data_IF_459374693838
#
_entry.id   IF_459374693838
#
_cell.length_a   1.000
_cell.length_b   1.000
_cell.length_c   1.000
_cell.angle_alpha   90.00
_cell.angle_beta   90.00
_cell.angle_gamma   90.00
#
_symmetry.space_group_name_H-M   'P 1'
#
loop_
_entity.id
_entity.type
_entity.pdbx_description
1 polymer ?
#
# COMPACT_ATOMS: atom_id res chain seq x y z
N UNK A 1 6.67 16.05 1.22
CA UNK A 1 7.56 15.24 1.16
C UNK A 1 8.01 16.08 -0.13
N UNK A 2 8.98 15.78 -0.86
CA UNK A 2 9.79 16.30 -1.73
C UNK A 2 10.18 15.05 -2.52
N UNK A 3 9.91 15.30 -4.13
CA UNK A 3 9.63 14.02 -5.10
C UNK A 3 11.02 13.73 -4.77
N UNK A 4 12.06 14.08 -5.29
CA UNK A 4 13.66 12.60 -4.82
C UNK A 4 13.10 12.01 -3.73
N UNK A 5 12.63 12.17 -2.40
CA UNK A 5 12.42 11.29 -0.90
C UNK A 5 11.93 10.32 -1.70
N UNK A 6 10.70 10.38 -2.24
CA UNK A 6 9.14 9.28 -2.51
C UNK A 6 9.99 8.33 -3.20
N UNK A 7 10.76 9.22 -4.52
CA UNK A 7 11.61 7.75 -5.55
C UNK A 7 12.58 7.19 -4.51
N UNK A 8 13.49 7.85 -3.21
CA UNK A 8 14.52 7.12 -2.75
C UNK A 8 14.15 5.53 -1.80
N UNK A 9 12.68 6.40 -1.86
CA UNK A 9 12.12 5.24 -0.39
C UNK A 9 11.50 4.32 -1.24
N UNK A 10 11.05 3.90 -2.25
CA UNK A 10 10.71 2.96 -2.89
C UNK A 10 11.80 1.95 -3.39
N UNK A 11 13.05 2.45 -3.42
CA UNK A 11 14.14 1.63 -3.46
C UNK A 11 14.45 0.90 -2.15
N UNK A 12 13.91 1.11 -1.13
CA UNK A 12 14.25 0.26 0.26
C UNK A 12 13.56 -0.58 0.69
N UNK A 13 14.33 -1.60 1.50
CA UNK A 13 14.33 -2.98 2.06
C UNK A 13 13.92 -2.62 3.44
N UNK A 14 12.80 -3.33 3.94
CA UNK A 14 12.65 -3.21 5.46
C UNK A 14 13.59 -3.30 6.23
N UNK A 15 13.64 -2.26 7.41
CA UNK A 15 14.41 -1.79 8.22
C UNK A 15 15.85 -1.54 7.85
N UNK A 16 15.68 -1.10 6.09
CA UNK A 16 17.08 -0.58 5.94
C UNK A 16 17.54 0.92 6.71
N UNK A 17 18.57 1.56 6.84
CA UNK A 17 18.62 2.85 7.01
C UNK A 17 19.63 3.22 5.43
N UNK A 18 19.14 4.71 5.10
CA UNK A 18 19.55 4.89 3.66
C UNK A 18 20.12 6.54 3.91
N UNK A 19 20.77 6.86 3.44
CA UNK A 19 21.27 8.22 3.11
C UNK A 19 21.13 8.96 1.58
N UNK A 20 20.23 9.35 1.64
CA UNK A 20 19.63 10.22 0.11
C UNK A 20 20.00 11.48 0.32
N UNK A 21 21.20 11.42 -0.94
CA UNK A 21 21.46 13.12 -1.36
C UNK A 21 20.34 13.69 -2.30
N UNK A 22 19.43 14.41 -1.85
CA UNK A 22 18.64 15.57 -3.49
C UNK A 22 19.23 16.41 -3.68
N UNK A 23 19.04 16.93 -5.47
CA UNK A 23 19.57 18.28 -5.39
C UNK A 23 18.37 18.96 -5.69
N UNK A 24 18.65 20.36 -5.58
CA UNK A 24 17.23 21.38 -5.49
C UNK A 24 16.06 20.56 -6.57
N UNK A 25 16.36 20.88 -7.38
CA UNK A 25 14.65 20.30 -8.44
C UNK A 25 14.42 19.01 -8.03
N UNK A 26 14.85 18.46 -7.05
CA UNK A 26 14.07 16.70 -6.47
C UNK A 26 13.90 17.57 -4.94
N UNK A 27 14.39 18.54 -4.91
CA UNK A 27 14.07 19.07 -3.49
C UNK A 27 12.89 20.23 -2.39
N UNK A 28 13.81 22.10 -2.38
CA UNK A 28 13.08 22.80 -2.71
C UNK A 28 12.88 23.75 -3.32
N UNK A 29 13.96 23.77 -4.37
CA UNK A 29 13.97 24.22 -5.33
C UNK A 29 14.64 25.90 -5.20
N UNK A 30 14.36 26.51 -6.51
CA UNK A 30 15.30 27.67 -5.94
C UNK A 30 14.17 28.64 -5.44
N UNK A 31 13.24 28.67 -4.63
CA UNK A 31 12.64 29.24 -3.42
C UNK A 31 13.58 28.94 -1.92
N UNK A 32 13.79 27.99 -2.08
CA UNK A 32 14.49 26.95 -0.56
C UNK A 32 12.99 26.94 0.07
N UNK A 33 12.88 26.84 1.81
CA UNK A 33 11.88 26.44 2.51
C UNK A 33 12.16 26.55 3.89
N UNK A 34 11.63 27.11 5.13
CA UNK A 34 11.92 27.10 6.06
C UNK A 34 13.10 26.86 6.90
N UNK A 35 13.91 27.92 6.13
CA UNK A 35 15.65 27.95 6.68
C UNK A 35 16.32 27.24 6.02
N UNK A 36 15.90 26.56 4.35
CA UNK A 36 16.66 25.88 3.62
C UNK A 36 17.31 26.68 2.34
N UNK A 37 18.05 27.37 2.52
CA UNK A 37 18.34 28.01 1.21
C UNK A 37 17.82 28.02 -0.02
N UNK A 38 17.73 28.97 -0.61
CA UNK A 38 17.36 28.82 -2.27
C UNK A 38 18.56 27.32 -2.90
N UNK A 39 18.31 26.36 -3.69
CA UNK A 39 19.27 26.04 -4.27
C UNK A 39 19.92 25.18 -3.62
N UNK A 40 19.84 24.81 -2.54
CA UNK A 40 20.70 23.91 -1.68
C UNK A 40 20.55 22.11 -2.03
N UNK A 41 21.18 21.55 -1.97
CA UNK A 41 21.32 20.17 -2.11
C UNK A 41 20.59 19.60 -0.81
N UNK A 42 20.11 18.62 -0.50
CA UNK A 42 19.17 18.56 0.88
C UNK A 42 19.70 16.82 1.34
N UNK A 43 19.98 16.27 2.33
CA UNK A 43 20.33 15.27 2.49
C UNK A 43 19.37 14.37 3.56
N UNK A 44 18.69 13.63 3.77
CA UNK A 44 17.98 12.81 4.08
C UNK A 44 18.33 11.35 4.51
N UNK A 45 18.40 11.02 6.04
CA UNK A 45 18.55 9.85 6.62
C UNK A 45 17.55 9.46 6.80
N UNK A 46 17.11 8.13 6.35
CA UNK A 46 15.80 7.47 6.74
C UNK A 46 15.54 6.17 7.09
N UNK A 47 15.27 5.82 7.56
CA UNK A 47 15.05 4.10 8.27
C UNK A 47 13.57 3.80 7.60
N UNK A 48 13.27 2.62 6.94
CA UNK A 48 12.36 1.87 6.29
C UNK A 48 11.69 1.14 7.32
N UNK A 49 10.73 1.42 8.49
CA UNK A 49 10.56 0.48 9.31
C UNK A 49 9.35 -0.32 9.22
N UNK A 50 8.21 0.14 8.22
CA UNK A 50 7.48 -0.69 7.69
C UNK A 50 6.36 -0.33 6.43
N UNK A 51 5.84 -1.00 6.05
CA UNK A 51 4.78 -0.23 4.80
C UNK A 51 3.47 -1.40 4.77
N UNK A 52 2.58 -0.52 4.10
CA UNK A 52 1.29 -1.60 4.06
C UNK A 52 1.16 -1.71 1.84
N UNK A 53 1.24 -2.68 1.42
CA UNK A 53 0.81 -2.91 0.08
C UNK A 53 -0.59 -2.80 -0.48
N UNK A 54 -0.71 -1.86 -1.10
CA UNK A 54 -2.19 -1.43 -1.30
C UNK A 54 -2.03 -1.78 -2.86
N UNK A 55 -3.10 -2.27 -3.55
CA UNK A 55 -3.49 -2.75 -4.70
C UNK A 55 -4.69 -2.28 -5.20
N UNK A 56 -4.62 -1.05 -6.38
CA UNK A 56 -6.14 -1.28 -7.08
C UNK A 56 -5.92 -2.25 -8.21
N UNK A 57 -7.14 -3.10 -7.82
CA UNK A 57 -7.59 -4.41 -8.27
C UNK A 57 -8.61 -4.13 -9.70
N UNK A 58 -8.84 -2.83 -9.63
CA UNK A 58 -9.87 -2.86 -11.18
C UNK A 58 -9.03 -1.46 -12.24
N UNK A 59 -7.85 -0.92 -11.19
CA UNK A 59 -7.17 -0.23 -11.64
C UNK A 59 -7.73 1.53 -11.82
N UNK A 60 -9.17 1.53 -12.06
CA UNK A 60 -9.82 2.84 -11.88
C UNK A 60 -10.14 3.44 -10.49
N UNK A 61 -9.24 2.46 -9.62
CA UNK A 61 -9.32 3.27 -8.36
C UNK A 61 -11.48 2.62 -7.32
N UNK A 62 -11.79 2.01 -7.84
CA UNK A 62 -13.10 1.80 -7.37
C UNK A 62 -12.88 0.30 -6.71
N UNK A 63 -11.89 -0.44 -6.62
CA UNK A 63 -11.49 -1.85 -5.80
C UNK A 63 -10.38 -1.62 -5.17
N UNK A 64 -10.05 -1.28 -3.75
CA UNK A 64 -8.73 -0.75 -3.39
C UNK A 64 -8.56 -2.13 -2.93
N UNK A 65 -7.59 -3.30 -2.29
CA UNK A 65 -6.83 -4.11 -1.85
C UNK A 65 -5.84 -3.43 -0.78
N UNK A 66 -5.69 -3.49 0.28
CA UNK A 66 -5.02 -3.02 1.48
C UNK A 66 -4.36 -4.84 2.24
N UNK A 67 -3.05 -5.42 1.74
CA UNK A 67 -2.60 -6.39 2.17
C UNK A 67 -2.13 -5.85 3.65
N UNK A 68 -2.88 -6.66 4.78
CA UNK A 68 -2.50 -6.25 5.67
C UNK A 68 -1.38 -7.62 6.52
N UNK A 69 -1.43 -8.63 5.58
CA UNK A 69 -0.62 -9.74 5.61
C UNK A 69 -0.27 -10.08 4.39
N UNK A 70 1.25 -10.46 4.23
CA UNK A 70 1.13 -10.45 2.94
C UNK A 70 1.04 -12.62 3.11
N UNK A 71 0.08 -12.93 2.06
CA UNK A 71 0.38 -14.24 1.91
C UNK A 71 1.71 -15.13 1.06
N UNK A 72 1.76 -16.18 0.94
CA UNK A 72 2.50 -17.15 0.89
C UNK A 72 2.90 -17.89 -0.11
N UNK A 73 1.42 -18.06 -0.93
CA UNK A 73 1.36 -18.86 -2.03
C UNK A 73 1.25 -18.06 -3.24
N UNK A 74 2.07 -18.54 -4.39
CA UNK A 74 2.54 -17.56 -5.58
C UNK A 74 1.45 -17.55 -6.45
N UNK A 75 0.42 -18.30 -6.47
CA UNK A 75 -0.63 -18.00 -7.56
C UNK A 75 -1.47 -17.45 -6.84
N UNK A 76 -2.90 -16.98 -7.46
CA UNK A 76 -4.15 -16.29 -7.08
C UNK A 76 -5.24 -17.20 -7.81
N UNK A 77 -6.05 -17.37 -7.06
CA UNK A 77 -7.64 -18.24 -7.59
C UNK A 77 -8.05 -17.82 -8.97
N UNK A 78 -8.49 -18.55 -10.20
CA UNK A 78 -9.18 -18.41 -11.07
C UNK A 78 -10.58 -18.05 -11.24
N UNK A 79 -11.33 -18.27 -11.90
CA UNK A 79 -12.70 -18.21 -12.16
C UNK A 79 -12.80 -19.86 -11.89
N UNK A 80 -14.00 -20.26 -11.23
CA UNK A 80 -14.14 -20.94 -10.72
C UNK A 80 -13.54 -21.96 -10.31
N UNK A 81 -12.44 -21.38 -9.16
CA UNK A 81 -11.94 -22.12 -8.24
C UNK A 81 -12.80 -22.14 -7.53
N UNK A 82 -12.84 -22.93 -6.27
CA UNK A 82 -13.30 -23.10 -5.03
C UNK A 82 -12.37 -22.51 -4.01
N UNK A 83 -12.83 -21.35 -3.03
CA UNK A 83 -12.25 -20.76 -2.20
C UNK A 83 -13.25 -21.08 -0.83
N UNK A 84 -12.14 -20.83 0.37
CA UNK A 84 -12.57 -21.53 1.50
C UNK A 84 -12.17 -19.39 2.37
N UNK A 85 -13.08 -18.53 2.48
CA UNK A 85 -12.70 -17.75 2.85
C UNK A 85 -13.20 -17.23 4.39
N UNK A 86 -12.86 -16.08 4.97
CA UNK A 86 -13.27 -15.68 5.76
C UNK A 86 -13.10 -13.86 5.43
N UNK A 87 -14.60 -13.17 5.54
CA UNK A 87 -14.97 -12.00 5.55
C UNK A 87 -15.47 -10.84 6.96
N UNK A 88 -15.04 -9.73 6.74
CA UNK A 88 -16.06 -8.90 8.12
C UNK A 88 -16.17 -7.88 6.86
N UNK A 89 -17.88 -7.69 7.22
CA UNK A 89 -18.40 -6.37 6.24
C UNK A 89 -18.87 -5.54 7.39
N UNK A 90 -17.76 -4.04 6.77
CA UNK A 90 -18.32 -2.83 7.89
C UNK A 90 -18.52 -1.77 6.88
N UNK A 91 -19.15 -0.85 7.33
CA UNK A 91 -19.33 0.59 6.42
C UNK A 91 -18.09 1.61 6.62
N UNK A 92 -17.82 2.51 6.32
CA UNK A 92 -16.82 3.67 5.95
C UNK A 92 -16.44 4.07 7.75
N UNK A 93 -17.64 4.11 8.65
CA UNK A 93 -17.26 4.47 9.44
C UNK A 93 -16.99 3.64 10.54
N UNK A 94 -16.88 2.66 10.23
CA UNK A 94 -16.65 1.15 10.94
C UNK A 94 -17.63 0.35 11.26
N UNK A 95 -18.87 0.86 11.41
CA UNK A 95 -20.14 0.19 11.54
C UNK A 95 -19.84 -2.00 11.04
N UNK A 96 -20.02 -2.79 12.17
CA UNK A 96 -20.55 -3.76 11.50
C UNK A 96 -21.59 -4.87 10.81
N UNK A 97 -21.61 -4.73 9.97
CA UNK A 97 -22.92 -5.10 8.93
C UNK A 97 -22.88 -6.87 9.42
N UNK A 98 -22.03 -7.64 8.94
CA UNK A 98 -22.07 -8.83 8.57
C UNK A 98 -20.27 -9.48 8.93
N UNK A 99 -19.98 -10.98 9.44
CA UNK A 99 -19.03 -11.80 9.14
C UNK A 99 -19.09 -13.03 8.62
N UNK A 100 -18.11 -14.08 8.32
CA UNK A 100 -18.44 -15.80 8.15
C UNK A 100 -18.13 -15.65 9.99
N UNK A 101 -18.33 -16.90 10.01
CA UNK A 101 -17.92 -18.24 11.00
C UNK A 101 -16.47 -18.07 11.13
N UNK A 102 -16.04 -18.57 12.03
CA UNK A 102 -14.51 -18.88 12.22
C UNK A 102 -14.14 -19.93 11.75
N UNK A 103 -14.60 -20.89 10.75
CA UNK A 103 -14.49 -21.75 10.48
C UNK A 103 -14.20 -21.54 8.59
N UNK A 104 -15.17 -20.16 8.26
CA UNK A 104 -15.25 -19.54 6.78
C UNK A 104 -16.33 -20.25 6.45
N UNK A 105 -16.52 -19.50 5.00
CA UNK A 105 -16.93 -19.90 4.05
C UNK A 105 -16.62 -20.37 2.74
N UNK A 106 -17.04 -21.64 2.05
CA UNK A 106 -16.58 -22.09 0.84
C UNK A 106 -17.41 -21.91 -0.39
N UNK A 107 -17.45 -20.95 -1.47
CA UNK A 107 -17.85 -20.91 -2.19
C UNK A 107 -17.09 -20.97 -3.34
N UNK A 108 -17.36 -21.35 -4.89
CA UNK A 108 -16.74 -20.87 -6.01
C UNK A 108 -16.67 -19.36 -7.05
N UNK A 109 -15.56 -19.08 -6.79
CA UNK A 109 -14.99 -17.77 -7.68
C UNK A 109 -15.90 -17.38 -9.09
N UNK A 110 -16.30 -16.01 -8.98
CA UNK A 110 -17.24 -15.88 -10.12
C UNK A 110 -18.60 -16.54 -10.48
N UNK A 111 -19.11 -17.83 -9.41
CA UNK A 111 -20.33 -18.58 -9.53
C UNK A 111 -21.37 -17.22 -9.36
N UNK A 112 -21.54 -15.96 -9.43
CA UNK A 112 -22.73 -15.69 -9.80
C UNK A 112 -23.28 -15.31 -8.64
N UNK A 113 -23.09 -15.51 -7.35
CA UNK A 113 -23.67 -15.02 -5.71
C UNK A 113 -24.05 -13.29 -6.01
N UNK A 114 -25.01 -13.05 -6.09
CA UNK A 114 -25.95 -12.19 -5.64
C UNK A 114 -25.93 -11.88 -3.93
N UNK A 115 -25.26 -11.23 -3.83
CA UNK A 115 -25.57 -10.35 -2.52
C UNK A 115 -26.07 -9.18 -2.48
#
# INVERSE_FOLDING_TARGET
>A
MVSGLDRGIVTMKKDEKGLFTLPPELAYGEAGRDGVPPNSYIKFQVELISWITVIDVSKDGGVIKRVVVKGEQTGKPCDLDEVLVKYVVTLADGTLLARTPEEGVEFYVNDGAQF
#
